data_IF_079435357120
#
_entry.id   IF_079435357120
#
_cell.length_a   1.000
_cell.length_b   1.000
_cell.length_c   1.000
_cell.angle_alpha   90.00
_cell.angle_beta   90.00
_cell.angle_gamma   90.00
#
_symmetry.space_group_name_H-M   'P 1'
#
loop_
_entity.id
_entity.type
_entity.pdbx_description
1 polymer ?
#
# COMPACT_ATOMS: atom_id res chain seq x y z
N UNK A 1 18.78 14.45 -8.20
CA UNK A 1 18.58 14.32 -6.82
C UNK A 1 19.67 15.73 -6.02
N UNK A 2 19.24 16.84 -4.83
CA UNK A 2 20.70 17.11 -4.47
C UNK A 2 21.49 16.62 -3.38
N UNK A 3 22.61 16.23 -3.81
CA UNK A 3 23.90 15.93 -2.75
C UNK A 3 23.46 16.01 -1.77
N UNK A 4 23.27 15.17 -0.95
CA UNK A 4 22.78 15.03 0.66
C UNK A 4 23.95 15.52 1.16
N UNK A 5 23.65 16.74 2.44
CA UNK A 5 25.05 17.25 3.40
C UNK A 5 25.63 16.62 3.26
N UNK A 6 27.52 17.18 3.42
CA UNK A 6 28.58 16.55 4.19
C UNK A 6 28.46 17.08 5.33
N UNK A 7 29.79 16.30 6.57
CA UNK A 7 29.75 17.19 7.67
C UNK A 7 30.54 18.54 8.04
N UNK A 8 30.75 19.00 6.43
CA UNK A 8 31.79 20.15 5.93
C UNK A 8 30.23 21.20 5.63
N UNK A 9 29.27 20.79 5.24
CA UNK A 9 28.11 21.65 4.72
C UNK A 9 27.76 22.34 5.77
N UNK A 10 27.57 23.92 5.16
CA UNK A 10 27.23 25.05 6.15
C UNK A 10 25.60 24.71 6.68
N UNK A 11 25.18 25.66 7.53
CA UNK A 11 23.38 24.81 8.33
C UNK A 11 22.42 25.76 6.99
N UNK A 12 22.71 26.59 6.33
CA UNK A 12 22.03 27.16 4.52
C UNK A 12 21.79 26.05 4.05
N UNK A 13 22.65 25.01 3.62
CA UNK A 13 22.69 24.25 2.54
C UNK A 13 21.75 22.37 2.98
N UNK A 14 22.06 22.39 4.61
CA UNK A 14 21.36 21.89 5.24
C UNK A 14 20.08 22.19 5.35
N UNK A 15 19.87 23.28 5.65
CA UNK A 15 18.43 23.83 5.50
C UNK A 15 17.68 23.77 3.92
N UNK A 16 18.23 23.99 2.91
CA UNK A 16 17.66 24.02 1.67
C UNK A 16 17.65 22.24 1.33
N UNK A 17 18.26 21.82 2.02
CA UNK A 17 18.16 20.58 1.55
C UNK A 17 17.12 19.69 2.10
N UNK A 18 16.74 19.95 3.08
CA UNK A 18 15.77 19.70 4.09
C UNK A 18 14.46 20.12 3.80
N UNK A 19 14.40 21.72 3.11
CA UNK A 19 13.16 21.93 2.58
C UNK A 19 13.08 21.15 0.94
N UNK A 20 14.09 20.90 0.37
CA UNK A 20 13.51 20.23 -0.58
C UNK A 20 13.10 18.07 -0.56
N UNK A 21 13.29 17.86 0.42
CA UNK A 21 13.14 17.09 0.99
C UNK A 21 11.36 16.85 1.60
N UNK A 22 11.44 17.99 2.20
CA UNK A 22 9.89 18.88 2.75
C UNK A 22 9.07 18.24 1.60
N UNK A 23 9.43 19.04 0.45
CA UNK A 23 8.66 19.67 -0.56
C UNK A 23 8.37 17.91 -1.56
N UNK A 24 9.58 17.27 -1.50
CA UNK A 24 8.94 15.85 -1.93
C UNK A 24 8.52 15.47 -1.23
N UNK A 25 8.38 14.82 -0.23
CA UNK A 25 7.88 14.28 0.90
C UNK A 25 5.82 14.73 0.67
N UNK A 26 5.72 16.02 0.39
CA UNK A 26 4.26 16.59 0.26
C UNK A 26 3.90 16.09 -1.39
N UNK A 27 4.90 16.40 -2.34
CA UNK A 27 4.45 15.72 -3.64
C UNK A 27 4.04 14.27 -3.42
N UNK A 28 4.78 13.36 -2.78
CA UNK A 28 4.56 11.94 -2.26
C UNK A 28 3.21 11.84 -1.66
N UNK A 29 3.12 12.35 -0.34
CA UNK A 29 1.80 11.87 0.21
C UNK A 29 0.85 12.28 -0.76
N UNK A 30 0.82 13.60 -1.54
CA UNK A 30 -0.31 13.80 -2.33
C UNK A 30 -0.54 13.20 -3.92
N UNK A 31 -0.08 12.09 -3.56
CA UNK A 31 0.07 10.82 -4.57
C UNK A 31 1.27 10.85 -5.84
N UNK A 32 1.77 12.19 -5.94
CA UNK A 32 2.75 12.53 -7.31
C UNK A 32 3.78 11.18 -7.63
N UNK A 33 3.73 11.14 -8.60
CA UNK A 33 4.85 9.93 -8.93
C UNK A 33 6.28 10.63 -8.57
N UNK A 34 7.40 9.24 -8.05
CA UNK A 34 8.69 10.13 -7.46
C UNK A 34 9.67 9.62 -8.59
N UNK A 35 9.50 9.04 -9.53
CA UNK A 35 10.08 9.13 -11.06
C UNK A 35 9.72 9.20 -12.30
N UNK A 36 8.81 10.01 -11.98
CA UNK A 36 8.03 10.60 -13.29
C UNK A 36 7.61 9.58 -14.19
N UNK A 37 6.82 8.49 -13.57
CA UNK A 37 6.18 7.05 -14.10
C UNK A 37 7.34 6.00 -15.04
N UNK A 38 8.51 6.78 -14.41
CA UNK A 38 10.23 5.50 -14.80
C UNK A 38 9.12 4.11 -15.15
N UNK A 39 9.83 3.53 -16.51
CA UNK A 39 9.20 2.38 -17.07
C UNK A 39 9.75 0.84 -16.07
N UNK A 40 9.28 0.33 -16.02
CA UNK A 40 9.77 -0.66 -15.77
C UNK A 40 10.71 -1.57 -16.78
N UNK A 41 12.14 -2.39 -16.26
CA UNK A 41 13.22 -2.56 -17.29
C UNK A 41 13.04 -4.49 -16.88
N UNK A 42 13.04 -4.98 -18.14
CA UNK A 42 13.11 -6.60 -17.99
C UNK A 42 14.41 -6.25 -19.26
N UNK A 43 16.14 -6.74 -18.89
CA UNK A 43 16.80 -7.27 -19.74
C UNK A 43 17.31 -8.78 -19.64
N UNK A 44 17.22 -9.35 -21.03
CA UNK A 44 17.79 -11.03 -21.21
C UNK A 44 19.24 -11.16 -21.13
N UNK A 45 19.82 -12.00 -20.78
CA UNK A 45 21.37 -11.87 -20.34
C UNK A 45 21.70 -12.35 -22.06
N UNK A 46 21.99 -12.25 -22.78
CA UNK A 46 22.58 -12.89 -24.22
C UNK A 46 23.74 -13.85 -24.02
N UNK A 47 24.37 -13.64 -22.86
CA UNK A 47 25.51 -14.33 -23.60
C UNK A 47 26.78 -13.40 -23.63
N UNK A 48 28.16 -13.91 -23.06
CA UNK A 48 29.10 -12.98 -23.91
C UNK A 48 29.27 -11.45 -23.22
N UNK A 49 28.36 -11.06 -21.92
CA UNK A 49 28.68 -10.24 -20.76
C UNK A 49 27.85 -9.21 -21.24
N UNK A 50 26.24 -9.83 -22.56
CA UNK A 50 25.85 -8.39 -23.11
C UNK A 50 24.38 -8.71 -22.42
N UNK A 51 23.58 -7.79 -22.25
CA UNK A 51 21.91 -7.92 -22.17
C UNK A 51 21.26 -7.64 -23.41
N UNK A 52 19.60 -7.78 -23.21
CA UNK A 52 18.84 -7.06 -24.36
C UNK A 52 18.38 -6.52 -23.33
N UNK A 53 17.52 -5.51 -23.75
CA UNK A 53 16.14 -4.50 -23.19
C UNK A 53 14.78 -5.48 -23.97
N UNK A 54 14.47 -6.41 -23.23
CA UNK A 54 13.28 -7.05 -23.39
C UNK A 54 11.80 -6.56 -22.98
N UNK A 55 11.99 -5.24 -22.07
CA UNK A 55 10.68 -5.22 -21.65
C UNK A 55 9.90 -5.04 -22.36
N UNK A 56 9.87 -4.63 -23.72
CA UNK A 56 8.14 -4.80 -23.97
C UNK A 56 7.59 -6.07 -24.45
N UNK A 57 8.29 -6.81 -25.05
CA UNK A 57 8.74 -7.75 -25.90
C UNK A 57 8.13 -8.92 -24.59
N UNK A 58 8.39 -8.86 -23.15
CA UNK A 58 8.09 -9.60 -22.34
C UNK A 58 6.89 -9.21 -21.74
N UNK A 59 6.19 -8.10 -21.96
CA UNK A 59 4.79 -7.08 -21.55
C UNK A 59 5.65 -6.42 -20.32
N UNK A 60 6.62 -6.37 -20.18
CA UNK A 60 6.65 -5.73 -18.39
C UNK A 60 7.54 -4.58 -18.87
N UNK A 61 7.16 -3.73 -19.55
CA UNK A 61 7.18 -2.54 -19.51
C UNK A 61 6.26 -1.80 -19.09
N UNK A 62 5.55 -1.34 -18.31
CA UNK A 62 4.78 -0.39 -17.76
C UNK A 62 5.20 0.56 -17.02
N UNK A 63 4.66 1.85 -17.52
CA UNK A 63 5.24 3.33 -16.98
C UNK A 63 4.37 3.47 -16.01
N UNK A 64 4.41 2.41 -14.56
CA UNK A 64 4.02 2.16 -13.44
C UNK A 64 5.43 2.47 -12.57
N UNK A 65 5.11 3.56 -11.41
CA UNK A 65 6.05 4.30 -10.48
C UNK A 65 6.32 2.82 -9.60
N UNK A 66 7.14 1.50 -10.30
CA UNK A 66 7.23 0.49 -9.34
C UNK A 66 8.25 0.88 -8.28
N UNK A 67 7.93 0.46 -6.98
CA UNK A 67 8.69 0.20 -5.66
C UNK A 67 9.19 -0.96 -4.99
N UNK A 68 8.95 -1.95 -5.67
CA UNK A 68 9.29 -3.24 -5.19
C UNK A 68 8.98 -4.36 -6.11
N UNK A 69 9.13 -5.47 -6.25
CA UNK A 69 8.96 -6.59 -6.86
C UNK A 69 9.66 -8.16 -6.33
N UNK A 70 8.72 -8.70 -6.23
CA UNK A 70 8.80 -10.03 -5.80
C UNK A 70 8.71 -10.87 -6.58
N UNK A 71 9.71 -12.22 -6.90
CA UNK A 71 9.51 -13.03 -7.88
C UNK A 71 9.07 -14.18 -6.84
N UNK A 72 8.51 -15.42 -7.60
CA UNK A 72 8.02 -16.06 -7.18
C UNK A 72 7.08 -17.42 -7.92
N UNK A 73 7.13 -18.63 -7.34
CA UNK A 73 6.46 -19.37 -8.45
C UNK A 73 5.21 -20.01 -7.60
N UNK A 74 3.84 -18.84 -8.36
CA UNK A 74 2.86 -18.94 -6.97
C UNK A 74 2.27 -19.98 -7.38
N UNK A 75 2.07 -20.34 -8.00
CA UNK A 75 1.24 -21.76 -8.74
C UNK A 75 1.77 -23.17 -8.78
N UNK A 76 3.13 -23.12 -8.83
CA UNK A 76 4.18 -24.21 -8.37
C UNK A 76 4.02 -24.92 -10.05
N UNK A 77 4.05 -24.34 -11.04
CA UNK A 77 4.24 -25.17 -12.02
C UNK A 77 5.68 -25.08 -13.11
N UNK A 78 6.78 -24.20 -11.86
CA UNK A 78 8.01 -24.33 -12.75
C UNK A 78 7.81 -22.82 -13.55
N UNK A 79 7.17 -21.88 -13.45
CA UNK A 79 7.92 -21.09 -13.81
C UNK A 79 7.63 -19.85 -13.30
N UNK A 80 8.83 -18.74 -12.94
CA UNK A 80 8.68 -17.68 -12.06
C UNK A 80 7.64 -16.58 -12.63
N UNK A 81 6.62 -16.00 -11.65
CA UNK A 81 5.90 -14.81 -11.70
C UNK A 81 6.20 -13.80 -10.90
N UNK A 82 5.56 -12.82 -11.08
CA UNK A 82 6.10 -11.41 -10.21
C UNK A 82 4.78 -10.99 -9.62
N UNK A 83 5.24 -10.27 -8.17
CA UNK A 83 4.46 -9.25 -7.67
C UNK A 83 5.13 -7.94 -7.52
N UNK A 84 4.70 -6.78 -8.07
CA UNK A 84 5.29 -5.71 -8.00
C UNK A 84 4.04 -4.79 -7.29
N UNK A 85 4.94 -3.94 -6.70
CA UNK A 85 4.16 -2.71 -5.73
C UNK A 85 4.55 -1.22 -6.31
N UNK A 86 3.80 -0.79 -6.43
CA UNK A 86 3.88 0.38 -7.16
C UNK A 86 3.16 1.71 -6.19
N UNK A 87 3.90 3.24 -6.39
CA UNK A 87 3.80 3.90 -5.73
C UNK A 87 2.55 4.57 -5.77
N UNK A 88 2.01 4.68 -6.98
CA UNK A 88 0.72 5.07 -7.83
C UNK A 88 -0.22 3.82 -8.10
N UNK A 89 -1.39 4.80 -9.09
CA UNK A 89 -2.15 3.35 -9.40
C UNK A 89 -1.05 2.51 -10.53
N UNK A 90 -1.38 1.33 -11.14
CA UNK A 90 -2.54 0.69 -9.83
C UNK A 90 -1.41 0.07 -8.68
N UNK A 91 -1.69 0.05 -7.49
CA UNK A 91 -0.43 0.05 -6.45
C UNK A 91 -0.13 -1.65 -6.17
N UNK A 92 -0.83 -2.40 -6.95
CA UNK A 92 -0.67 -4.05 -6.47
C UNK A 92 -0.42 -4.49 -8.13
N UNK A 93 0.30 -5.08 -8.58
CA UNK A 93 0.56 -5.71 -9.79
C UNK A 93 0.81 -7.51 -9.55
N UNK A 94 -0.04 -8.66 -10.05
CA UNK A 94 0.57 -9.59 -10.46
C UNK A 94 0.72 -9.73 -12.01
N UNK A 95 2.16 -10.57 -11.97
CA UNK A 95 2.41 -11.07 -13.19
C UNK A 95 2.21 -12.21 -13.64
N UNK A 96 1.24 -13.38 -14.09
CA UNK A 96 1.66 -14.83 -14.19
C UNK A 96 2.32 -14.96 -15.78
N UNK A 97 3.11 -15.76 -15.20
CA UNK A 97 3.97 -16.35 -16.42
C UNK A 97 3.21 -17.33 -16.59
N UNK A 98 2.85 -17.26 -18.02
CA UNK A 98 1.84 -18.36 -18.93
C UNK A 98 2.85 -19.06 -20.37
N UNK A 99 3.96 -18.54 -20.44
CA UNK A 99 5.12 -19.14 -20.93
C UNK A 99 5.29 -20.77 -21.47
N UNK A 100 5.10 -20.85 -22.38
CA UNK A 100 4.69 -22.94 -22.81
C UNK A 100 6.69 -22.91 -23.07
N UNK A 101 6.95 -23.89 -22.30
CA UNK A 101 8.06 -24.02 -22.56
C UNK A 101 8.47 -26.22 -22.07
N UNK A 102 9.27 -26.28 -22.73
CA UNK A 102 9.52 -27.76 -22.44
C UNK A 102 10.90 -28.04 -21.09
N UNK A 103 11.13 -27.12 -21.08
CA UNK A 103 12.73 -26.94 -20.01
C UNK A 103 12.35 -26.93 -18.56
N UNK A 104 13.20 -27.78 -17.77
CA UNK A 104 12.27 -28.51 -16.89
C UNK A 104 13.39 -27.70 -15.46
N UNK A 105 12.40 -27.81 -14.22
CA UNK A 105 12.84 -26.75 -12.84
C UNK A 105 13.55 -28.09 -12.35
N UNK A 106 14.07 -27.56 -11.01
CA UNK A 106 13.85 -27.86 -9.25
C UNK A 106 14.12 -26.71 -8.22
N UNK A 107 13.23 -27.10 -7.98
CA UNK A 107 13.11 -25.77 -6.79
C UNK A 107 13.13 -26.61 -4.98
N UNK A 108 13.92 -25.69 -3.63
CA UNK A 108 14.42 -26.25 -3.07
C UNK A 108 13.87 -24.82 -1.30
N UNK A 109 13.40 -25.75 -0.75
CA UNK A 109 13.05 -25.20 0.17
C UNK A 109 14.39 -25.52 1.04
N UNK A 110 14.54 -24.85 2.35
CA UNK A 110 15.71 -24.96 2.97
C UNK A 110 15.32 -24.72 4.47
N UNK A 111 16.47 -26.07 5.29
CA UNK A 111 15.42 -25.89 6.63
C UNK A 111 16.90 -26.45 7.50
N UNK A 112 17.33 -25.08 8.51
CA UNK A 112 18.30 -24.98 9.26
C UNK A 112 17.93 -26.10 10.36
N UNK A 113 19.24 -26.37 11.02
CA UNK A 113 18.67 -27.21 11.96
C UNK A 113 19.76 -27.02 13.10
N UNK A 114 21.01 -26.73 12.83
CA UNK A 114 21.86 -26.08 13.34
C UNK A 114 22.81 -24.63 13.21
N UNK A 115 22.02 -24.30 11.95
CA UNK A 115 21.98 -23.02 11.30
C UNK A 115 20.91 -22.34 11.67
N UNK A 116 20.27 -21.27 11.56
CA UNK A 116 19.42 -20.68 11.94
C UNK A 116 17.98 -20.87 10.93
N UNK A 117 16.50 -21.30 11.22
CA UNK A 117 15.90 -22.06 10.97
C UNK A 117 15.64 -21.90 9.74
N UNK A 118 15.64 -20.86 9.17
CA UNK A 118 15.04 -20.16 7.92
C UNK A 118 16.30 -20.17 6.84
N UNK A 119 17.29 -21.11 6.87
CA UNK A 119 19.00 -21.17 6.64
C UNK A 119 19.23 -20.15 4.93
N UNK A 120 19.05 -18.97 5.85
CA UNK A 120 19.84 -17.16 5.67
C UNK A 120 20.60 -17.33 5.59
N UNK A 121 21.23 -17.13 4.15
CA UNK A 121 23.03 -17.11 4.07
C UNK A 121 23.36 -18.66 3.48
N UNK A 122 22.64 -19.98 3.25
CA UNK A 122 22.53 -21.15 2.72
C UNK A 122 23.25 -20.47 0.86
N UNK A 123 23.96 -21.53 0.66
CA UNK A 123 23.94 -21.60 -1.02
C UNK A 123 23.73 -23.14 -1.16
N UNK A 124 22.84 -23.49 -2.59
CA UNK A 124 22.54 -24.58 -2.99
C UNK A 124 23.53 -24.43 -4.35
N UNK A 125 25.01 -25.43 -4.27
CA UNK A 125 25.18 -26.02 -5.67
C UNK A 125 24.30 -26.88 -6.66
N UNK A 126 24.14 -27.00 -7.53
CA UNK A 126 23.69 -27.84 -8.41
C UNK A 126 24.66 -27.89 -9.94
N UNK A 127 24.50 -29.27 -9.95
CA UNK A 127 25.72 -29.38 -10.94
C UNK A 127 25.26 -30.72 -12.03
N UNK A 128 24.99 -29.97 -13.16
CA UNK A 128 24.03 -30.82 -14.41
C UNK A 128 25.63 -31.89 -14.64
N UNK A 129 24.44 -32.82 -15.28
CA UNK A 129 25.61 -33.94 -16.06
C UNK A 129 26.47 -33.11 -17.52
N UNK A 130 27.75 -33.65 -17.38
CA UNK A 130 28.77 -32.97 -18.17
C UNK A 130 28.91 -31.55 -18.49
N UNK A 131 28.24 -31.09 -17.22
CA UNK A 131 29.00 -29.40 -16.72
C UNK A 131 29.49 -29.41 -15.54
N UNK A 132 31.13 -28.61 -15.68
CA UNK A 132 31.78 -28.79 -14.45
C UNK A 132 31.50 -27.29 -13.88
N UNK A 133 30.43 -26.05 -14.36
CA UNK A 133 30.58 -25.53 -13.45
C UNK A 133 28.80 -25.32 -12.71
N UNK A 134 28.97 -25.41 -11.56
CA UNK A 134 27.37 -25.81 -11.24
C UNK A 134 26.69 -24.26 -11.03
N UNK A 135 25.59 -24.49 -11.36
CA UNK A 135 24.41 -23.73 -10.89
C UNK A 135 24.08 -23.46 -9.51
N UNK A 136 24.59 -22.09 -8.93
CA UNK A 136 24.39 -21.65 -7.63
C UNK A 136 23.41 -20.85 -7.38
N UNK A 137 22.54 -21.07 -6.39
CA UNK A 137 21.61 -20.50 -5.78
C UNK A 137 21.73 -19.80 -4.28
N UNK A 138 21.71 -18.85 -3.73
CA UNK A 138 22.00 -18.14 -2.33
C UNK A 138 20.49 -18.14 -2.06
N UNK A 139 20.34 -18.39 -0.47
CA UNK A 139 18.94 -17.86 0.13
C UNK A 139 19.40 -16.72 0.96
N UNK A 140 18.56 -15.38 0.47
CA UNK A 140 18.97 -14.17 1.26
C UNK A 140 17.62 -13.66 2.26
N UNK A 141 17.93 -12.51 3.12
CA UNK A 141 16.97 -12.08 3.69
C UNK A 141 16.87 -10.58 3.37
N UNK A 142 15.90 -10.08 2.56
CA UNK A 142 15.95 -8.61 1.96
C UNK A 142 16.46 -9.29 0.36
N UNK A 143 15.50 -8.78 -0.44
CA UNK A 143 15.68 -9.19 -1.84
C UNK A 143 15.07 -7.95 -2.67
N UNK A 144 15.99 -6.90 -3.59
CA UNK A 144 15.12 -5.97 -4.23
C UNK A 144 14.75 -4.83 -3.18
N UNK A 145 14.07 -3.68 -3.68
CA UNK A 145 14.24 -2.57 -3.28
C UNK A 145 12.59 -2.77 -2.59
N UNK A 146 12.44 -2.62 -1.17
CA UNK A 146 11.19 -2.65 -0.20
C UNK A 146 10.36 -3.98 -0.60
N UNK A 147 11.14 -4.99 -0.76
CA UNK A 147 10.15 -6.42 -1.32
C UNK A 147 11.44 -7.30 -1.11
N UNK A 148 10.87 -8.79 -0.63
CA UNK A 148 10.67 -9.67 0.03
C UNK A 148 10.61 -10.70 -1.22
N UNK A 149 11.49 -11.78 -2.51
CA UNK A 149 11.05 -12.71 -3.09
C UNK A 149 10.98 -14.03 -2.12
N UNK A 150 10.40 -15.09 -2.89
CA UNK A 150 10.14 -16.48 -2.37
C UNK A 150 11.41 -17.00 -1.80
N UNK A 151 11.34 -17.89 -0.31
CA UNK A 151 12.42 -18.37 0.55
C UNK A 151 12.96 -19.78 -0.65
N UNK A 152 12.07 -20.31 -1.67
CA UNK A 152 12.52 -21.21 -2.09
C UNK A 152 13.21 -21.25 -3.45
N UNK A 153 14.08 -21.72 -3.91
CA UNK A 153 15.73 -21.37 -4.68
C UNK A 153 15.24 -22.23 -5.80
N UNK A 154 14.66 -21.29 -6.69
CA UNK A 154 14.41 -21.93 -8.20
C UNK A 154 16.00 -21.96 -9.45
N UNK A 155 16.17 -23.49 -9.38
CA UNK A 155 16.84 -23.54 -10.43
C UNK A 155 16.22 -24.18 -11.32
N UNK A 156 16.68 -23.43 -13.19
CA UNK A 156 15.95 -24.06 -14.43
C UNK A 156 17.21 -24.62 -14.95
N UNK A 157 17.20 -26.12 -15.41
CA UNK A 157 17.55 -27.27 -15.66
C UNK A 157 17.86 -27.32 -16.88
N UNK A 158 17.17 -26.11 -18.20
CA UNK A 158 16.68 -26.97 -19.23
C UNK A 158 16.43 -28.35 -20.25
N UNK A 159 16.15 -28.60 -21.06
CA UNK A 159 15.55 -29.92 -21.47
C UNK A 159 16.04 -30.97 -21.03
N UNK A 160 16.00 -31.85 -20.49
CA UNK A 160 16.28 -33.33 -20.29
C UNK A 160 17.83 -33.32 -19.73
N UNK A 161 17.92 -32.39 -19.05
CA UNK A 161 19.76 -31.95 -18.25
C UNK A 161 19.56 -33.16 -17.25
N UNK A 162 20.32 -34.12 -16.83
CA UNK A 162 20.73 -35.07 -15.77
C UNK A 162 21.34 -33.91 -14.45
N UNK A 163 20.60 -34.65 -13.11
CA UNK A 163 21.38 -33.53 -12.15
C UNK A 163 22.83 -34.62 -11.64
N UNK A 164 23.77 -34.28 -11.65
CA UNK A 164 24.80 -34.87 -11.00
C UNK A 164 25.27 -34.59 -9.42
N UNK A 165 25.17 -33.71 -9.11
CA UNK A 165 25.05 -33.25 -7.64
C UNK A 165 24.55 -32.12 -7.18
N UNK A 166 23.96 -32.07 -5.80
CA UNK A 166 23.19 -31.27 -4.92
C UNK A 166 23.86 -30.88 -4.22
N UNK A 167 24.63 -29.98 -3.48
CA UNK A 167 25.71 -29.31 -2.29
C UNK A 167 24.83 -28.31 -1.84
N UNK A 168 24.78 -28.46 -0.21
CA UNK A 168 24.40 -27.28 0.22
C UNK A 168 25.68 -26.88 0.97
N UNK A 169 26.20 -25.35 1.38
CA UNK A 169 26.66 -25.05 2.13
C UNK A 169 26.02 -24.25 3.05
N UNK A 170 25.69 -24.49 4.35
CA UNK A 170 24.97 -24.08 5.51
C UNK A 170 25.87 -22.85 5.84
N UNK A 171 24.60 -22.30 6.65
CA UNK A 171 25.62 -20.78 7.12
C UNK A 171 26.52 -21.12 8.02
N UNK A 172 26.60 -22.53 8.99
CA UNK A 172 27.27 -22.44 10.15
C UNK A 172 28.47 -23.04 8.91
N UNK A 173 29.30 -23.38 8.00
CA UNK A 173 30.05 -23.41 7.15
C UNK A 173 30.21 -24.94 7.20
N UNK A 174 29.39 -25.62 7.47
CA UNK A 174 28.96 -26.94 6.91
C UNK A 174 28.72 -27.44 5.22
N UNK A 175 29.05 -28.59 5.01
CA UNK A 175 29.18 -28.76 3.47
C UNK A 175 27.99 -30.04 3.67
N UNK A 176 27.02 -30.20 2.84
CA UNK A 176 26.15 -31.15 2.85
C UNK A 176 25.60 -31.02 1.37
N UNK A 177 26.00 -33.12 1.29
CA UNK A 177 25.15 -33.86 -0.50
C UNK A 177 23.81 -34.32 -0.20
N UNK A 178 23.55 -34.12 -0.84
CA UNK A 178 21.52 -34.66 -0.98
C UNK A 178 21.85 -35.94 -1.99
N UNK A 179 21.06 -36.70 -1.91
CA UNK A 179 20.58 -37.61 -2.26
C UNK A 179 19.98 -37.39 -3.86
N UNK A 180 20.17 -37.25 -5.20
CA UNK A 180 19.79 -36.98 -6.36
C UNK A 180 18.52 -37.26 -6.21
N UNK A 181 17.64 -36.10 -6.71
CA UNK A 181 16.19 -36.12 -7.03
C UNK A 181 15.73 -35.80 -8.42
N UNK A 182 14.48 -36.31 -9.14
CA UNK A 182 14.13 -36.09 -10.62
C UNK A 182 13.14 -34.64 -10.58
N UNK A 183 14.15 -33.90 -11.86
CA UNK A 183 13.63 -32.59 -12.28
C UNK A 183 12.08 -32.50 -11.83
N UNK A 184 11.89 -31.22 -11.94
CA UNK A 184 9.99 -30.79 -11.87
C UNK A 184 9.84 -31.27 -10.84
N UNK A 185 10.42 -30.82 -9.59
CA UNK A 185 9.88 -31.06 -8.25
C UNK A 185 10.12 -30.04 -7.77
N UNK A 186 9.83 -29.94 -6.24
CA UNK A 186 10.01 -28.87 -5.21
C UNK A 186 10.23 -29.84 -4.21
N UNK A 187 11.37 -29.18 -3.50
CA UNK A 187 12.28 -30.31 -2.19
C UNK A 187 12.38 -29.51 -1.36
N UNK A 188 12.56 -30.40 -0.11
CA UNK A 188 12.39 -29.51 0.84
C UNK A 188 13.89 -30.41 1.85
N UNK A 189 14.93 -29.59 1.89
CA UNK A 189 16.38 -30.03 2.21
C UNK A 189 16.24 -29.66 3.72
N UNK A 190 16.42 -30.35 4.92
CA UNK A 190 17.07 -30.22 5.55
C UNK A 190 18.35 -30.58 6.30
N UNK A 191 18.93 -30.07 6.78
CA UNK A 191 20.28 -29.63 7.11
C UNK A 191 20.84 -31.17 8.21
N UNK A 192 22.08 -31.78 8.24
CA UNK A 192 22.00 -33.03 8.78
C UNK A 192 21.07 -34.17 8.16
N UNK A 193 20.43 -34.35 7.38
CA UNK A 193 19.66 -35.57 6.90
C UNK A 193 20.31 -36.03 5.53
N UNK A 194 21.10 -35.63 4.81
CA UNK A 194 21.37 -35.98 3.42
C UNK A 194 20.53 -36.15 2.48
N UNK A 195 19.07 -35.70 2.86
CA UNK A 195 17.97 -36.26 1.82
C UNK A 195 16.90 -35.62 1.96
N UNK A 196 16.63 -35.36 0.73
CA UNK A 196 15.55 -34.19 -0.23
C UNK A 196 14.48 -35.00 0.32
N UNK A 197 13.16 -34.19 0.37
CA UNK A 197 11.96 -34.55 0.96
C UNK A 197 10.68 -33.90 -0.11
N UNK A 198 10.31 -34.88 -0.71
CA UNK A 198 9.43 -34.16 -1.94
C UNK A 198 8.41 -33.54 -1.32
N UNK A 199 7.82 -32.17 -2.14
CA UNK A 199 7.33 -31.19 -1.44
C UNK A 199 5.90 -31.04 -2.69
N UNK A 200 4.38 -31.57 -2.24
CA UNK A 200 3.38 -31.55 -3.50
C UNK A 200 2.96 -30.38 -3.08
N UNK A 201 2.66 -29.70 -4.04
CA UNK A 201 2.22 -28.32 -3.97
C UNK A 201 0.40 -28.60 -3.62
N UNK A 202 0.03 -27.52 -2.74
CA UNK A 202 -1.50 -27.96 -2.16
C UNK A 202 -2.49 -27.49 -3.85
N UNK A 203 -3.65 -28.29 -3.87
CA UNK A 203 -4.79 -28.17 -4.65
C UNK A 203 -5.02 -26.28 -4.76
N UNK A 204 -4.50 -25.62 -5.78
CA UNK A 204 -5.48 -24.36 -6.07
C UNK A 204 -6.82 -24.53 -6.24
N UNK A 205 -7.69 -24.06 -5.06
CA UNK A 205 -8.72 -24.23 -4.80
C UNK A 205 -9.20 -22.82 -6.39
N UNK A 206 -10.28 -23.16 -7.34
CA UNK A 206 -10.57 -21.56 -7.62
C UNK A 206 -11.36 -21.03 -6.57
N UNK A 207 -11.50 -19.78 -6.36
CA UNK A 207 -12.03 -19.30 -5.50
C UNK A 207 -13.53 -18.61 -6.69
N UNK A 208 -14.47 -19.24 -6.20
CA UNK A 208 -15.60 -18.77 -6.89
C UNK A 208 -15.78 -17.08 -5.98
N UNK A 209 -15.84 -15.77 -6.74
CA UNK A 209 -16.34 -14.61 -6.17
C UNK A 209 -17.29 -14.76 -5.22
N UNK A 210 -17.55 -14.49 -3.98
CA UNK A 210 -17.91 -14.26 -2.93
C UNK A 210 -19.10 -12.85 -3.05
N UNK A 211 -20.12 -12.51 -3.18
CA UNK A 211 -20.17 -11.68 -2.51
C UNK A 211 -19.73 -10.74 -0.83
N UNK A 212 -18.80 -9.81 -1.38
CA UNK A 212 -17.81 -9.27 0.18
C UNK A 212 -19.29 -8.88 0.91
N UNK A 213 -19.08 -9.57 1.84
CA UNK A 213 -20.05 -10.01 3.59
C UNK A 213 -19.21 -8.81 4.14
N UNK A 214 -20.15 -7.55 4.27
CA UNK A 214 -19.75 -6.33 5.07
C UNK A 214 -19.45 -6.95 6.17
N UNK A 215 -18.31 -6.55 7.08
CA UNK A 215 -18.08 -6.98 8.35
C UNK A 215 -19.49 -6.62 9.22
N UNK A 216 -19.49 -7.20 10.09
CA UNK A 216 -20.74 -6.58 11.01
C UNK A 216 -19.90 -5.60 11.57
N UNK A 217 -20.61 -4.10 11.44
CA UNK A 217 -20.11 -2.84 12.18
C UNK A 217 -19.71 -2.71 13.26
N UNK A 218 -18.50 -2.92 13.84
CA UNK A 218 -18.20 -3.07 14.87
C UNK A 218 -18.22 -1.70 15.96
N UNK A 219 -19.51 -1.17 16.86
CA UNK A 219 -18.90 -0.04 17.44
C UNK A 219 -17.68 0.85 17.60
N UNK A 220 -16.84 -0.23 17.78
CA UNK A 220 -15.91 0.15 17.93
C UNK A 220 -14.49 0.24 16.85
N UNK A 221 -15.09 0.95 15.50
CA UNK A 221 -13.82 1.32 14.78
C UNK A 221 -13.36 3.29 15.11
N UNK A 222 -12.69 3.25 15.68
CA UNK A 222 -12.18 4.14 16.44
C UNK A 222 -10.52 4.54 15.65
N UNK A 223 -10.24 5.53 14.79
CA UNK A 223 -8.88 5.99 15.09
C UNK A 223 -8.25 6.58 15.82
N UNK A 224 -8.17 6.08 17.03
CA UNK A 224 -7.58 6.96 18.51
C UNK A 224 -6.15 7.54 18.06
N UNK A 225 -6.57 8.98 17.89
CA UNK A 225 -5.34 9.88 17.95
C UNK A 225 -4.67 10.00 19.28
N UNK A 226 -3.20 9.29 19.55
CA UNK A 226 -2.90 8.73 20.53
C UNK A 226 -2.34 10.46 21.02
N UNK A 227 -2.58 11.17 20.31
CA UNK A 227 -2.41 12.67 20.96
C UNK A 227 -3.43 13.66 20.30
N UNK A 228 -4.84 13.47 20.80
CA UNK A 228 -5.65 14.16 20.19
C UNK A 228 -5.86 16.01 20.47
N UNK A 229 -5.30 16.79 19.56
CA UNK A 229 -5.31 18.09 19.19
C UNK A 229 -6.41 18.87 19.45
N UNK A 230 -6.58 19.80 20.32
CA UNK A 230 -7.57 20.85 19.96
C UNK A 230 -7.79 21.49 19.05
N UNK A 231 -9.25 21.11 18.57
CA UNK A 231 -9.63 22.12 17.27
C UNK A 231 -9.39 23.74 18.00
N UNK A 232 -8.92 24.33 16.99
CA UNK A 232 -8.75 26.12 17.22
C UNK A 232 -10.06 26.68 17.52
N UNK A 233 -10.17 27.43 18.81
CA UNK A 233 -11.48 27.87 19.37
C UNK A 233 -11.83 29.14 18.49
N UNK A 234 -10.92 29.83 18.12
CA UNK A 234 -11.12 30.95 17.37
C UNK A 234 -11.64 30.74 15.93
N UNK A 235 -12.37 29.35 15.35
CA UNK A 235 -12.60 29.48 14.20
C UNK A 235 -13.64 30.13 14.29
N UNK A 236 -14.31 31.09 12.84
CA UNK A 236 -15.12 31.43 13.07
C UNK A 236 -16.33 30.91 11.62
N UNK A 237 -17.77 30.85 12.11
CA UNK A 237 -18.54 30.65 10.60
C UNK A 237 -19.39 32.04 10.92
N UNK A 238 -20.54 31.60 9.92
CA UNK A 238 -21.76 32.84 10.71
C UNK A 238 -23.04 32.01 11.32
N UNK A 239 -24.14 32.04 11.45
CA UNK A 239 -25.29 31.28 12.04
C UNK A 239 -26.27 31.62 10.62
N UNK A 240 -27.10 30.91 10.64
CA UNK A 240 -28.29 31.38 9.56
C UNK A 240 -28.67 32.91 9.69
N UNK A 241 -28.71 33.61 10.73
CA UNK A 241 -29.02 34.90 10.59
C UNK A 241 -28.03 35.58 9.90
N UNK A 242 -26.80 35.22 9.76
CA UNK A 242 -25.55 36.01 8.50
C UNK A 242 -24.64 36.26 10.35
N UNK A 243 -24.79 36.39 11.17
CA UNK A 243 -23.96 36.68 12.27
C UNK A 243 -22.83 36.34 12.55
N UNK A 244 -21.24 36.76 12.41
CA UNK A 244 -20.44 36.14 13.08
C UNK A 244 -20.44 35.47 14.08
N UNK A 245 -20.12 34.06 14.22
CA UNK A 245 -19.97 33.07 15.37
C UNK A 245 -18.72 32.35 15.31
N UNK A 246 -18.63 31.46 16.65
CA UNK A 246 -17.18 30.80 16.70
C UNK A 246 -17.75 29.38 16.60
N UNK A 247 -16.96 28.08 15.88
CA UNK A 247 -17.48 26.47 16.30
C UNK A 247 -17.52 26.04 17.62
N UNK A 248 -16.52 27.04 18.61
CA UNK A 248 -16.70 26.79 20.17
C UNK A 248 -17.31 27.32 20.60
N UNK A 249 -18.61 28.35 20.33
CA UNK A 249 -20.26 28.74 20.73
C UNK A 249 -20.94 27.66 20.81
N UNK A 250 -20.85 27.14 19.55
CA UNK A 250 -22.05 25.68 19.53
C UNK A 250 -21.39 24.31 20.15
N UNK A 251 -20.75 25.06 21.13
CA UNK A 251 -20.36 23.51 21.78
C UNK A 251 -20.88 23.60 23.50
N UNK A 252 -21.58 22.78 24.25
CA UNK A 252 -21.81 22.93 25.14
C UNK A 252 -21.48 20.69 25.95
N UNK A 253 -20.65 20.28 24.73
CA UNK A 253 -20.21 18.82 24.99
C UNK A 253 -19.45 18.43 23.99
N UNK A 254 -19.18 16.93 23.82
CA UNK A 254 -18.82 16.14 22.96
C UNK A 254 -19.85 16.89 21.35
N UNK A 255 -18.83 17.41 20.24
CA UNK A 255 -19.53 17.86 19.54
C UNK A 255 -19.05 17.28 17.71
N UNK A 256 -19.91 16.82 17.02
CA UNK A 256 -19.30 15.81 15.71
C UNK A 256 -20.03 16.71 14.69
N UNK A 257 -18.87 17.83 13.67
CA UNK A 257 -18.88 18.59 12.97
C UNK A 257 -18.99 17.93 11.36
N UNK A 258 -20.40 18.61 10.89
CA UNK A 258 -20.38 17.49 9.96
C UNK A 258 -20.57 18.55 8.53
N UNK A 259 -20.05 18.84 7.48
CA UNK A 259 -19.62 19.47 6.25
C UNK A 259 -20.22 18.96 5.13
N UNK A 260 -21.43 19.60 4.74
CA UNK A 260 -22.25 19.37 3.71
C UNK A 260 -22.45 20.47 2.71
N UNK A 261 -23.71 20.06 1.34
CA UNK A 261 -23.06 21.03 0.58
C UNK A 261 -24.68 21.01 0.05
N UNK A 262 -25.46 22.03 -0.51
CA UNK A 262 -26.75 21.91 -0.95
C UNK A 262 -26.89 21.12 -2.18
N UNK A 263 -25.66 21.26 -3.10
CA UNK A 263 -25.52 20.56 -4.14
C UNK A 263 -25.36 19.02 -4.31
N UNK A 264 -24.70 18.50 -3.26
CA UNK A 264 -24.08 16.99 -2.58
C UNK A 264 -24.90 16.39 -2.62
N UNK A 265 -25.49 15.24 -3.31
CA UNK A 265 -26.47 13.88 -3.28
C UNK A 265 -26.27 13.21 -1.92
N UNK A 266 -24.65 12.72 -1.74
CA UNK A 266 -24.48 11.87 -0.91
C UNK A 266 -24.60 13.08 0.24
N UNK A 267 -24.01 14.26 0.24
CA UNK A 267 -24.92 14.57 1.36
C UNK A 267 -25.93 14.91 2.33
N UNK A 268 -26.74 14.96 1.11
CA UNK A 268 -28.34 15.08 1.49
C UNK A 268 -28.62 13.60 2.00
N UNK A 269 -27.94 12.67 1.61
CA UNK A 269 -28.54 11.36 1.89
C UNK A 269 -27.69 10.81 3.24
N UNK A 270 -26.81 11.34 3.50
CA UNK A 270 -26.32 11.27 5.01
C UNK A 270 -27.32 12.06 6.26
N UNK A 271 -27.34 12.99 5.72
CA UNK A 271 -28.35 14.18 6.75
C UNK A 271 -29.69 14.07 6.63
N UNK A 272 -30.38 13.29 6.07
CA UNK A 272 -31.69 12.59 6.01
C UNK A 272 -31.55 11.06 6.77
N UNK A 273 -30.34 10.28 6.74
CA UNK A 273 -30.27 9.07 7.67
C UNK A 273 -29.96 9.82 9.10
N UNK A 274 -29.34 10.70 9.13
CA UNK A 274 -28.59 10.86 10.23
C UNK A 274 -29.92 11.89 10.93
N UNK A 275 -30.60 12.55 10.32
CA UNK A 275 -32.37 12.81 11.15
C UNK A 275 -33.29 12.52 11.39
N UNK A 276 -33.46 11.00 10.94
CA UNK A 276 -33.94 9.61 11.07
C UNK A 276 -33.66 8.83 12.54
N UNK A 277 -32.36 9.26 12.62
CA UNK A 277 -31.38 8.76 13.81
C UNK A 277 -31.20 9.81 14.82
N UNK A 278 -31.94 10.94 14.86
CA UNK A 278 -31.48 12.05 15.61
C UNK A 278 -31.44 11.20 17.02
N UNK A 279 -32.04 10.60 17.28
CA UNK A 279 -32.36 10.62 19.00
C UNK A 279 -31.08 9.47 19.34
N UNK A 280 -30.67 8.90 18.34
CA UNK A 280 -29.40 7.67 19.24
C UNK A 280 -28.35 9.00 19.18
N UNK A 281 -27.85 10.07 18.42
CA UNK A 281 -27.14 11.39 18.62
C UNK A 281 -27.90 11.45 20.05
N UNK A 282 -28.51 12.00 20.81
CA UNK A 282 -29.17 12.65 21.59
C UNK A 282 -28.94 11.52 22.82
N UNK A 283 -29.08 10.69 22.65
CA UNK A 283 -28.82 9.11 24.16
C UNK A 283 -27.44 9.17 24.37
N UNK A 284 -26.51 9.28 23.53
CA UNK A 284 -25.10 9.07 22.99
C UNK A 284 -24.02 10.40 23.96
N UNK A 285 -24.95 11.55 24.17
CA UNK A 285 -24.64 12.77 24.73
C UNK A 285 -24.04 13.76 23.27
N UNK A 286 -24.12 13.67 22.07
CA UNK A 286 -23.18 14.16 20.98
C UNK A 286 -24.09 14.76 20.61
N UNK A 287 -23.52 15.97 19.91
CA UNK A 287 -23.85 17.18 19.71
C UNK A 287 -23.74 17.18 17.65
N UNK A 288 -24.76 17.06 17.16
CA UNK A 288 -23.84 17.37 15.85
C UNK A 288 -24.37 19.00 15.35
N UNK A 289 -23.51 19.17 14.65
CA UNK A 289 -22.88 21.00 14.14
C UNK A 289 -23.06 20.56 12.78
N UNK A 290 -23.89 21.04 11.86
CA UNK A 290 -24.20 20.44 9.94
C UNK A 290 -23.62 22.36 9.61
N UNK A 291 -22.54 22.01 9.23
CA UNK A 291 -21.71 23.28 8.74
C UNK A 291 -22.05 23.12 7.01
N UNK A 292 -23.47 24.02 6.21
CA UNK A 292 -23.18 24.47 5.17
C UNK A 292 -21.75 25.17 4.55
N UNK A 293 -21.24 24.60 3.62
CA UNK A 293 -19.90 25.34 2.84
C UNK A 293 -19.73 25.11 1.20
N UNK A 294 -21.30 25.69 0.64
CA UNK A 294 -21.23 26.18 -0.05
C UNK A 294 -20.87 27.14 -0.76
N UNK A 295 -20.40 27.36 -1.86
CA UNK A 295 -19.75 28.70 -2.68
C UNK A 295 -20.25 29.81 -2.55
N UNK A 296 -19.91 31.00 -2.01
CA UNK A 296 -20.67 32.33 -1.90
C UNK A 296 -21.44 32.28 -3.11
N UNK A 297 -22.89 32.69 -3.27
CA UNK A 297 -23.22 33.71 -4.65
C UNK A 297 -23.17 34.74 -4.28
N UNK A 298 -23.88 35.40 -5.28
CA UNK A 298 -23.48 36.92 -5.51
C UNK A 298 -24.80 37.49 -4.25
N UNK A 299 -25.38 36.88 -3.68
CA UNK A 299 -26.40 37.46 -2.64
C UNK A 299 -26.76 36.84 -1.48
N UNK A 300 -25.65 37.21 -0.25
CA UNK A 300 -25.91 36.35 0.81
C UNK A 300 -27.37 35.98 1.60
N UNK A 301 -28.02 36.69 1.60
CA UNK A 301 -29.93 36.34 1.99
C UNK A 301 -30.38 34.94 1.12
N UNK A 302 -30.39 34.75 -0.25
CA UNK A 302 -30.42 33.81 -1.20
C UNK A 302 -29.77 32.84 -0.72
N UNK A 303 -28.57 32.96 -0.81
CA UNK A 303 -27.64 31.46 -0.31
C UNK A 303 -28.32 31.12 1.23
N UNK A 304 -28.60 32.41 2.66
CA UNK A 304 -29.16 31.52 3.26
C UNK A 304 -30.28 31.14 3.60
N UNK A 305 -31.32 31.71 2.84
CA UNK A 305 -32.76 31.19 2.55
C UNK A 305 -32.94 29.55 1.54
N UNK A 306 -32.03 29.79 0.88
CA UNK A 306 -31.42 28.10 -0.08
C UNK A 306 -30.91 26.99 1.27
N UNK A 307 -30.26 27.93 1.75
CA UNK A 307 -29.46 26.24 3.17
C UNK A 307 -30.68 25.98 3.69
N UNK A 308 -31.45 27.59 4.68
CA UNK A 308 -32.77 27.11 5.11
C UNK A 308 -33.89 26.38 5.01
N UNK A 309 -34.52 26.47 3.62
CA UNK A 309 -35.05 25.84 2.42
C UNK A 309 -34.87 24.10 2.82
N UNK A 310 -33.58 23.97 2.53
CA UNK A 310 -33.02 22.55 2.23
C UNK A 310 -33.46 22.06 3.22
N UNK A 311 -32.48 22.45 4.90
CA UNK A 311 -32.79 22.14 6.23
C UNK A 311 -34.18 21.25 6.52
N UNK A 312 -34.89 22.59 6.31
CA UNK A 312 -36.54 22.20 6.87
C UNK A 312 -37.18 21.61 5.99
N UNK A 313 -36.73 21.09 4.54
CA UNK A 313 -36.82 20.18 3.20
C UNK A 313 -36.89 18.86 4.22
N UNK A 314 -35.64 18.45 4.53
CA UNK A 314 -35.25 17.30 5.25
C UNK A 314 -35.41 17.08 6.67
N UNK A 315 -36.11 18.26 7.60
CA UNK A 315 -36.51 18.00 8.65
C UNK A 315 -35.23 18.08 9.66
N UNK A 316 -34.26 18.56 9.55
CA UNK A 316 -32.88 18.64 9.96
C UNK A 316 -32.58 19.06 11.65
N UNK A 317 -33.07 18.30 12.26
CA UNK A 317 -32.96 18.73 13.99
C UNK A 317 -31.79 19.45 15.04
N UNK A 318 -30.74 19.50 13.46
CA UNK A 318 -29.44 19.51 14.07
C UNK A 318 -29.09 21.49 14.57
N UNK A 319 -28.29 21.90 14.83
CA UNK A 319 -28.15 23.31 14.70
C UNK A 319 -27.03 23.19 13.22
N UNK A 320 -27.01 24.48 12.73
CA UNK A 320 -26.63 24.61 11.49
C UNK A 320 -26.19 25.83 11.52
N UNK A 321 -24.71 25.80 10.31
CA UNK A 321 -23.87 27.15 10.76
C UNK A 321 -23.21 27.24 9.12
N UNK A 322 -22.67 28.33 8.94
CA UNK A 322 -22.17 28.29 7.48
C UNK A 322 -20.97 28.36 7.40
N UNK A 323 -20.04 28.16 6.72
CA UNK A 323 -18.93 27.98 6.88
C UNK A 323 -18.02 29.04 6.08
N UNK A 324 -17.40 29.27 6.76
CA UNK A 324 -16.27 30.63 5.38
C UNK A 324 -15.26 29.84 4.97
N UNK A 325 -14.45 30.69 4.06
CA UNK A 325 -13.42 30.01 3.61
C UNK A 325 -12.01 29.71 4.48
N UNK A 326 -11.94 30.70 5.53
CA UNK A 326 -11.16 30.59 6.25
C UNK A 326 -11.13 29.42 7.43
N UNK A 327 -12.52 28.84 7.45
CA UNK A 327 -12.70 27.63 8.01
C UNK A 327 -12.68 26.54 7.65
N UNK A 328 -12.71 26.15 6.39
CA UNK A 328 -12.31 24.74 5.67
C UNK A 328 -11.25 25.16 5.39
N UNK A 329 -10.21 25.95 5.31
CA UNK A 329 -8.91 26.02 5.18
C UNK A 329 -8.30 25.55 6.05
N UNK A 330 -8.88 26.13 7.38
CA UNK A 330 -8.00 25.27 8.45
C UNK A 330 -7.83 23.93 8.70
N UNK A 331 -9.77 23.60 8.85
CA UNK A 331 -10.13 22.07 8.52
C UNK A 331 -9.18 21.45 7.75
N UNK A 332 -9.18 21.40 6.77
CA UNK A 332 -7.89 21.50 5.43
C UNK A 332 -6.73 21.27 6.09
N UNK A 333 -5.98 22.28 6.31
CA UNK A 333 -5.19 22.22 7.34
C UNK A 333 -4.83 21.39 8.48
N UNK A 334 -5.56 21.38 9.56
CA UNK A 334 -5.96 20.19 10.83
C UNK A 334 -5.93 19.05 10.09
N UNK A 335 -6.67 18.40 9.14
CA UNK A 335 -7.00 17.39 8.61
C UNK A 335 -5.92 16.98 7.96
N UNK A 336 -5.06 17.02 7.17
CA UNK A 336 -4.10 17.19 6.53
C UNK A 336 -2.94 16.58 7.44
N UNK A 337 -2.60 17.89 8.80
CA UNK A 337 -1.40 17.56 9.29
C UNK A 337 -1.61 15.99 10.31
N UNK A 338 -2.76 15.63 10.42
CA UNK A 338 -3.12 14.38 11.91
C UNK A 338 -3.38 13.31 10.69
N UNK A 339 -4.27 13.22 9.55
CA UNK A 339 -4.80 12.41 8.98
C UNK A 339 -3.91 11.70 8.06
N UNK A 340 -2.60 12.05 7.72
CA UNK A 340 -1.38 12.11 6.32
C UNK A 340 -1.69 12.09 5.32
N UNK A 341 -2.73 11.75 4.75
CA UNK A 341 -3.43 12.07 3.57
C UNK A 341 -3.34 13.69 3.50
N UNK A 342 -2.73 13.62 2.14
CA UNK A 342 -3.02 15.48 1.70
C UNK A 342 -3.81 15.98 0.67
N UNK A 343 -5.22 15.44 0.65
CA UNK A 343 -6.26 15.52 0.06
C UNK A 343 -6.64 17.03 1.08
N UNK A 344 -7.81 17.53 0.56
CA UNK A 344 -8.80 18.23 1.09
C UNK A 344 -10.14 17.06 1.33
N UNK A 345 -10.91 17.70 2.52
CA UNK A 345 -12.09 17.00 2.95
C UNK A 345 -12.55 16.73 1.85
N UNK A 346 -13.32 15.52 1.21
CA UNK A 346 -14.50 15.19 0.43
C UNK A 346 -15.61 16.14 1.33
N UNK A 347 -16.17 16.03 0.40
CA UNK A 347 -18.07 16.10 0.79
C UNK A 347 -19.03 15.04 0.37
N UNK A 348 -19.54 14.56 1.51
CA UNK A 348 -19.54 15.23 3.23
C UNK A 348 -18.55 14.60 3.56
N UNK A 349 -18.46 15.68 4.60
CA UNK A 349 -17.12 15.09 5.87
C UNK A 349 -17.27 15.23 6.95
N UNK A 350 -17.28 14.53 8.35
CA UNK A 350 -17.51 14.66 9.65
C UNK A 350 -16.08 14.73 10.38
N UNK A 351 -16.17 15.38 11.23
CA UNK A 351 -14.85 15.66 11.85
C UNK A 351 -15.00 15.67 13.74
#
# INVERSE_FOLDING_TARGET
MSRSPTETSSSAEVLEYDKGWAALNRLIRSGRSFSGRERNCCFLNTGAQRFANVSAVTGLDFPDDGRGLCVTDWDHDGRLDFWATNRTGPRIRFLKNNYQTDNEFISFSLVGTSSNRDAIGARVMLTLAGNDQPLIRSLYAGSGYLSQSTKWLHVGLGKGNAIDAVKVHWPGGAVEEFAIMPANGHYILQEGTGKAKRWEPPTIKQLTPSAATEPDLSPLSRVVVLHPAPIPQSLTCLDLDGNPTTLAAHRSGPILINLWSTTCTNCLHELSEWTERSADFEAAGLQVLAVNVDPPGDDPVVDRDRIENMANRIGMPFSIAIGNQALVETLNVFQRTFVGRQSDLPLPSSL
#
